data_IF_571465401906
#
_entry.id   IF_571465401906
#
_cell.length_a   1.000
_cell.length_b   1.000
_cell.length_c   1.000
_cell.angle_alpha   90.00
_cell.angle_beta   90.00
_cell.angle_gamma   90.00
#
_symmetry.space_group_name_H-M   'P 1'
#
loop_
_entity.id
_entity.type
_entity.pdbx_description
1 polymer ?
#
# COMPACT_ATOMS: atom_id res chain seq x y z
N UNK A 1 -6.54 -0.04 -6.60
CA UNK A 1 -7.39 -0.89 -5.86
C UNK A 1 -6.13 -1.43 -5.14
N UNK A 2 -6.26 -2.05 -3.90
CA UNK A 2 -5.25 -2.98 -2.87
C UNK A 2 -5.22 -4.18 -3.24
N UNK A 3 -4.30 -4.72 -3.00
CA UNK A 3 -4.09 -6.00 -3.31
C UNK A 3 -4.50 -6.62 -1.58
N UNK A 4 -5.16 -6.89 -1.41
CA UNK A 4 -5.60 -7.71 -0.03
C UNK A 4 -6.52 -8.33 0.27
N UNK A 5 -6.55 -9.31 0.83
CA UNK A 5 -7.53 -10.86 0.91
C UNK A 5 -7.74 -10.79 2.78
N UNK A 6 -8.91 -11.23 2.89
CA UNK A 6 -9.29 -11.74 4.25
C UNK A 6 -9.91 -13.31 4.35
N UNK A 7 -9.11 -13.91 5.12
CA UNK A 7 -9.06 -15.60 4.96
C UNK A 7 -10.48 -15.45 6.35
N UNK A 8 -11.15 -15.71 6.17
CA UNK A 8 -12.62 -16.22 6.94
C UNK A 8 -12.46 -17.21 7.96
N UNK A 9 -11.46 -18.32 7.62
CA UNK A 9 -11.35 -19.24 8.73
C UNK A 9 -9.91 -18.98 9.98
N UNK A 10 -9.62 -17.55 9.42
CA UNK A 10 -8.38 -17.86 10.18
C UNK A 10 -9.08 -17.21 11.80
N UNK A 11 -7.57 -17.22 12.61
CA UNK A 11 -8.29 -16.53 14.14
C UNK A 11 -8.21 -15.31 14.44
N UNK A 12 -7.30 -14.72 13.87
CA UNK A 12 -7.66 -13.40 13.66
C UNK A 12 -8.43 -12.53 12.84
N UNK A 13 -8.90 -11.46 13.54
CA UNK A 13 -10.54 -10.95 13.50
C UNK A 13 -9.93 -10.20 12.47
N UNK A 14 -10.99 -9.83 11.19
CA UNK A 14 -11.11 -9.38 9.64
C UNK A 14 -10.62 -8.18 9.79
N UNK A 15 -11.00 -7.18 11.04
CA UNK A 15 -10.48 -6.00 11.09
C UNK A 15 -9.08 -5.97 11.29
N UNK A 16 -8.21 -6.81 12.19
CA UNK A 16 -6.31 -7.37 12.26
C UNK A 16 -5.87 -7.78 11.25
N UNK A 17 -6.85 -8.10 10.18
CA UNK A 17 -6.58 -9.13 9.21
C UNK A 17 -6.05 -7.61 8.08
N UNK A 18 -7.28 -6.96 8.22
CA UNK A 18 -7.11 -5.77 7.22
C UNK A 18 -6.13 -4.59 7.32
N UNK A 19 -5.98 -4.70 8.65
CA UNK A 19 -4.89 -3.54 9.55
C UNK A 19 -3.52 -4.19 9.38
N UNK A 20 -3.08 -5.62 9.77
CA UNK A 20 -2.02 -6.31 9.17
C UNK A 20 -1.62 -5.93 7.90
N UNK A 21 -2.52 -6.31 6.93
CA UNK A 21 -2.60 -6.33 5.31
C UNK A 21 -2.31 -4.94 4.88
N UNK A 22 -2.74 -3.65 5.30
CA UNK A 22 -2.25 -1.98 5.04
C UNK A 22 -0.65 -2.09 5.41
N UNK A 23 -0.42 -2.64 6.60
CA UNK A 23 0.71 -2.02 7.20
C UNK A 23 2.03 -3.17 6.49
N UNK A 24 1.73 -4.24 5.78
CA UNK A 24 2.52 -5.46 4.98
C UNK A 24 2.53 -4.24 3.61
N UNK A 25 1.76 -4.00 3.16
CA UNK A 25 1.54 -3.40 1.72
C UNK A 25 2.42 -2.14 1.58
N UNK A 26 2.36 -1.58 2.69
CA UNK A 26 3.66 -0.26 2.94
C UNK A 26 5.13 -0.47 3.24
N UNK A 27 4.94 -1.55 4.11
CA UNK A 27 6.27 -2.16 4.43
C UNK A 27 6.91 -2.40 2.97
N UNK A 28 6.25 -3.12 2.40
CA UNK A 28 6.59 -3.91 1.14
C UNK A 28 6.94 -2.92 0.33
N UNK A 29 6.43 -1.95 0.00
CA UNK A 29 6.66 -0.84 -1.34
C UNK A 29 5.20 -0.72 -2.08
N UNK A 30 4.64 -1.34 -1.68
CA UNK A 30 3.25 -1.70 -2.68
C UNK A 30 2.38 -0.78 -2.48
N UNK A 31 2.44 0.05 -1.78
CA UNK A 31 1.25 0.86 -0.78
C UNK A 31 2.34 2.18 -0.71
N UNK A 32 2.83 3.67 -1.54
CA UNK A 32 3.15 3.83 -1.45
C UNK A 32 2.75 5.18 -0.46
N UNK A 33 3.75 6.02 0.24
CA UNK A 33 3.68 7.13 1.11
C UNK A 33 2.75 8.09 0.45
N UNK A 34 1.41 9.07 0.53
CA UNK A 34 1.09 9.88 -0.41
C UNK A 34 0.17 9.01 -1.08
N UNK A 35 0.19 8.19 -1.19
CA UNK A 35 -1.09 7.41 -2.18
C UNK A 35 -2.39 7.72 -1.27
N UNK A 36 -3.76 7.58 -2.11
CA UNK A 36 -4.72 7.62 -1.50
C UNK A 36 -5.39 5.56 -1.69
N UNK A 37 -5.63 5.89 -0.42
CA UNK A 37 -6.06 4.24 -0.20
C UNK A 37 -7.81 4.16 -0.58
N UNK A 38 -8.07 3.22 -0.73
CA UNK A 38 -9.76 2.70 -0.56
C UNK A 38 -10.70 3.31 0.22
N UNK A 39 -11.92 4.22 0.29
CA UNK A 39 -12.63 4.47 1.18
C UNK A 39 -13.00 3.13 2.22
N UNK A 40 -13.82 3.57 3.52
CA UNK A 40 -14.33 2.64 4.14
C UNK A 40 -15.01 1.62 3.75
N UNK A 41 -16.02 2.38 3.19
CA UNK A 41 -17.32 2.06 2.49
C UNK A 41 -16.56 0.73 0.76
N UNK A 42 -15.87 1.56 0.03
CA UNK A 42 -15.23 0.77 -1.03
C UNK A 42 -14.58 -0.34 -0.92
N UNK A 43 -13.80 -0.62 0.81
CA UNK A 43 -12.81 -1.67 0.71
C UNK A 43 -13.88 -2.46 1.42
N UNK A 44 -14.71 -2.10 2.07
CA UNK A 44 -15.56 -3.48 3.19
C UNK A 44 -16.41 -4.03 2.11
N UNK A 45 -16.76 -3.58 0.66
CA UNK A 45 -17.75 -3.78 -0.10
C UNK A 45 -16.78 -5.05 -1.18
N UNK A 46 -15.58 -4.26 -1.54
CA UNK A 46 -14.11 -5.34 -1.92
C UNK A 46 -14.05 -6.62 -1.78
N UNK A 47 -14.38 -6.37 0.35
CA UNK A 47 -13.67 -7.39 0.92
C UNK A 47 -14.92 -8.62 1.46
N UNK A 48 -16.05 -8.18 1.35
CA UNK A 48 -17.01 -8.52 1.67
C UNK A 48 -17.11 -8.41 3.41
N UNK A 49 -17.06 -7.46 3.65
CA UNK A 49 -17.01 -6.76 5.26
C UNK A 49 -18.19 -5.63 5.53
N UNK A 50 -18.21 -6.02 7.22
CA UNK A 50 -19.29 -5.13 7.10
C UNK A 50 -18.02 -3.43 7.22
N UNK A 51 -18.99 -2.48 6.94
CA UNK A 51 -18.35 -0.69 7.21
C UNK A 51 -17.20 -0.85 8.37
N UNK A 52 -18.59 -0.79 9.15
CA UNK A 52 -17.67 -0.98 10.75
C UNK A 52 -16.72 -1.33 11.35
N UNK A 53 -16.27 -2.79 10.58
CA UNK A 53 -15.14 -3.32 10.34
C UNK A 53 -13.34 -2.74 9.85
N UNK A 54 -13.66 -2.56 8.36
CA UNK A 54 -13.10 -1.58 8.10
C UNK A 54 -12.78 -0.22 8.60
N UNK A 55 -13.88 0.25 9.02
CA UNK A 55 -13.55 1.46 9.86
C UNK A 55 -12.76 1.64 11.20
N UNK A 56 -12.94 0.46 11.75
CA UNK A 56 -11.92 0.28 13.38
C UNK A 56 -10.80 -0.13 12.30
N UNK A 57 -10.18 -1.04 11.61
CA UNK A 57 -9.22 -0.96 10.70
C UNK A 57 -8.51 0.71 10.25
N UNK A 58 -8.89 1.14 10.11
CA UNK A 58 -8.95 2.74 9.42
C UNK A 58 -8.71 3.74 10.66
N UNK A 59 -9.47 3.41 11.71
CA UNK A 59 -9.28 3.99 13.04
C UNK A 59 -7.98 3.69 13.83
N UNK A 60 -7.65 2.43 13.76
CA UNK A 60 -6.63 2.04 14.53
C UNK A 60 -5.34 2.36 13.38
N UNK A 61 -5.04 2.23 12.28
CA UNK A 61 -4.29 2.41 11.27
C UNK A 61 -3.72 4.25 11.81
N UNK A 62 -4.78 4.81 11.84
CA UNK A 62 -4.40 6.29 12.01
C UNK A 62 -4.36 7.25 13.22
N UNK A 63 -4.75 5.59 14.07
CA UNK A 63 -3.90 6.51 15.46
C UNK A 63 -2.50 5.86 15.35
N UNK A 64 -1.88 4.98 14.56
CA UNK A 64 -0.50 4.37 14.34
C UNK A 64 0.31 5.09 13.62
N UNK A 65 -0.28 6.27 13.13
CA UNK A 65 0.46 6.91 11.95
C UNK A 65 0.84 6.27 10.76
N UNK A 66 -0.13 5.55 10.34
CA UNK A 66 0.24 4.43 8.84
C UNK A 66 -0.18 5.74 7.97
N UNK A 67 -1.73 6.00 8.34
CA UNK A 67 -2.89 6.50 7.19
C UNK A 67 -3.02 8.04 8.07
N UNK A 68 -3.39 8.96 7.00
CA UNK A 68 -4.07 10.18 7.33
C UNK A 68 -5.12 10.24 7.06
N UNK A 69 -6.18 11.27 7.36
CA UNK A 69 -7.63 11.34 6.73
C UNK A 69 -7.16 13.00 6.73
N UNK A 70 -7.71 13.25 4.75
CA UNK A 70 -7.59 14.50 5.03
C UNK A 70 -9.29 14.69 4.34
N UNK A 71 -10.00 15.01 5.21
CA UNK A 71 -11.40 15.56 4.97
C UNK A 71 -12.17 14.94 4.40
N UNK A 72 -12.40 15.50 3.23
CA UNK A 72 -13.41 14.91 2.26
C UNK A 72 -12.35 14.43 0.70
N UNK A 73 -11.30 14.37 0.92
CA UNK A 73 -10.27 13.95 0.12
C UNK A 73 -10.08 12.62 0.15
N UNK A 74 -10.18 12.28 1.29
CA UNK A 74 -10.49 10.55 1.94
C UNK A 74 -8.98 10.07 2.62
N UNK A 75 -8.63 9.29 2.61
CA UNK A 75 -7.47 8.64 3.24
C UNK A 75 -6.24 8.77 2.82
N UNK A 76 -5.23 8.90 2.92
CA UNK A 76 -3.93 8.69 2.09
C UNK A 76 -3.09 7.95 3.00
N UNK A 77 -1.94 7.30 2.45
CA UNK A 77 -0.86 6.47 3.10
C UNK A 77 0.27 7.84 3.72
N UNK A 78 0.50 7.57 5.19
CA UNK A 78 1.14 8.95 5.85
C UNK A 78 2.92 8.97 5.08
N UNK A 79 3.13 9.99 4.75
CA UNK A 79 4.45 10.42 4.72
C UNK A 79 5.62 9.65 5.67
N UNK A 80 6.49 9.09 5.78
CA UNK A 80 6.93 9.58 6.55
C UNK A 80 8.53 9.78 5.99
N UNK A 81 8.95 10.76 6.67
CA UNK A 81 10.50 11.16 5.71
C UNK A 81 11.49 10.31 6.06
N UNK A 82 11.32 9.81 6.90
CA UNK A 82 12.74 9.29 7.58
C UNK A 82 12.28 7.78 7.33
N UNK A 83 11.68 7.27 6.67
CA UNK A 83 11.44 5.74 6.07
C UNK A 83 12.44 5.68 5.09
N UNK A 84 12.71 4.43 5.15
CA UNK A 84 13.90 3.66 4.34
C UNK A 84 13.16 2.97 3.11
N UNK A 85 11.73 2.34 3.34
CA UNK A 85 10.63 1.98 2.56
C UNK A 85 10.38 2.77 1.65
N UNK A 86 10.09 4.28 2.39
CA UNK A 86 9.29 5.31 1.46
C UNK A 86 10.56 5.84 0.47
N UNK A 87 11.77 5.97 0.95
CA UNK A 87 13.08 6.37 0.03
C UNK A 87 12.92 5.24 -0.85
N UNK A 88 13.08 4.11 -0.40
CA UNK A 88 13.46 2.96 -1.88
C UNK A 88 12.28 3.03 -2.70
N UNK A 89 11.00 3.46 -2.40
CA UNK A 89 9.83 3.44 -3.45
C UNK A 89 10.34 4.02 -4.34
N UNK A 90 10.47 6.00 -3.92
CA UNK A 90 10.94 6.58 -4.83
C UNK A 90 11.58 6.63 -5.84
N UNK A 91 13.20 5.92 -4.96
CA UNK A 91 14.07 5.80 -5.84
C UNK A 91 13.74 4.77 -7.06
N UNK A 92 12.70 4.12 -6.92
CA UNK A 92 12.48 2.68 -7.87
C UNK A 92 11.53 3.42 -8.98
N UNK A 93 10.60 4.24 -8.73
CA UNK A 93 9.72 4.86 -9.46
C UNK A 93 10.81 6.11 -10.63
N UNK A 94 11.60 6.40 -9.37
CA UNK A 94 12.51 7.62 -10.56
C UNK A 94 13.06 6.43 -11.38
N UNK A 95 14.24 5.66 -10.80
CA UNK A 95 14.77 4.52 -11.92
C UNK A 95 14.16 3.86 -13.22
N UNK A 96 12.78 3.46 -12.82
CA UNK A 96 12.05 2.69 -13.61
C UNK A 96 11.27 4.72 -14.83
N UNK A 97 11.25 5.39 -14.18
CA UNK A 97 11.05 6.86 -15.26
C UNK A 97 11.95 7.00 -16.02
N UNK A 98 13.60 6.85 -15.47
CA UNK A 98 14.69 7.20 -16.62
C UNK A 98 15.30 5.87 -17.17
N UNK A 99 14.73 4.84 -17.52
CA UNK A 99 14.81 3.81 -18.16
C UNK A 99 13.95 3.51 -19.38
N UNK A 100 12.25 4.24 -18.80
CA UNK A 100 11.39 4.78 -20.26
C UNK A 100 12.15 5.58 -20.56
N UNK A 101 12.86 6.85 -20.25
CA UNK A 101 13.09 8.04 -21.45
C UNK A 101 14.03 7.44 -22.15
N UNK A 102 14.48 5.71 -21.84
CA UNK A 102 15.73 5.38 -22.65
C UNK A 102 14.45 4.94 -23.47
N UNK A 103 13.47 4.72 -23.67
CA UNK A 103 12.17 3.57 -24.57
C UNK A 103 12.96 2.13 -24.55
N UNK A 104 13.30 1.88 -22.95
CA UNK A 104 13.39 0.44 -22.78
C UNK A 104 12.00 -0.17 -22.68
N UNK A 105 11.79 -1.16 -22.99
CA UNK A 105 9.59 -1.25 -22.73
C UNK A 105 9.36 -2.04 -20.99
N UNK A 106 8.25 -2.17 -20.87
CA UNK A 106 8.73 -2.51 -19.29
C UNK A 106 8.85 -4.39 -19.39
N UNK A 107 8.53 -5.00 -20.18
CA UNK A 107 9.73 -6.21 -20.22
C UNK A 107 11.20 -6.42 -20.17
N UNK A 108 11.61 -5.22 -20.94
CA UNK A 108 13.42 -5.06 -20.46
C UNK A 108 13.27 -4.95 -19.23
N UNK A 109 12.60 -3.87 -18.26
CA UNK A 109 12.87 -3.15 -17.35
C UNK A 109 12.59 -4.20 -16.37
N UNK A 110 11.62 -5.44 -16.61
CA UNK A 110 11.67 -6.53 -15.59
C UNK A 110 12.88 -6.91 -15.29
N UNK A 111 13.25 -7.18 -16.49
CA UNK A 111 14.56 -8.12 -16.75
C UNK A 111 15.84 -7.63 -16.35
N UNK A 112 15.90 -6.50 -16.42
CA UNK A 112 17.11 -5.54 -15.83
C UNK A 112 17.09 -6.11 -14.46
N UNK A 113 15.63 -5.35 -13.72
CA UNK A 113 15.49 -5.33 -12.49
C UNK A 113 16.19 -6.84 -11.26
N UNK A 114 15.57 -7.91 -12.29
CA UNK A 114 15.97 -9.25 -11.91
C UNK A 114 16.80 -9.60 -12.08
N UNK A 115 17.85 -9.27 -13.17
CA UNK A 115 19.22 -9.36 -13.42
C UNK A 115 20.00 -9.14 -11.90
N UNK A 116 19.51 -7.12 -11.65
CA UNK A 116 20.48 -6.46 -10.99
C UNK A 116 19.83 -7.13 -9.58
N UNK A 117 18.76 -7.90 -9.19
CA UNK A 117 18.51 -8.55 -8.00
C UNK A 117 19.58 -9.91 -7.98
N UNK A 118 20.35 -10.23 -8.89
CA UNK A 118 21.28 -11.07 -8.62
C UNK A 118 22.26 -10.91 -8.78
N UNK A 119 22.66 -9.94 -9.01
CA UNK A 119 24.59 -9.13 -8.44
C UNK A 119 24.59 -9.24 -7.43
#
# INVERSE_FOLDING_TARGET
MIELSIDPESDVAPYEQVRRGIIELVNSGRLLAGSRIPTVRALAEELDLAPNTVARSYRELEAEDVIETRGRQGSFVKAHADSSVHRAAQLTVEHVAALRQLRVDDTQIEALLKQALRS
#
